data_IF_481554898046
#
_entry.id   IF_481554898046
#
_cell.length_a   1.000
_cell.length_b   1.000
_cell.length_c   1.000
_cell.angle_alpha   90.00
_cell.angle_beta   90.00
_cell.angle_gamma   90.00
#
_symmetry.space_group_name_H-M   'P 1'
#
loop_
_entity.id
_entity.type
_entity.pdbx_description
1 polymer ?
#
# COMPACT_ATOMS: atom_id res chain seq x y z
N UNK A 1 12.45 -15.30 -4.03
CA UNK A 1 11.72 -14.18 -3.93
C UNK A 1 12.37 -12.65 -3.59
N UNK A 2 11.82 -11.77 -4.78
CA UNK A 2 13.03 -10.66 -4.94
C UNK A 2 13.88 -11.16 -6.05
N UNK A 3 12.93 -11.44 -7.47
CA UNK A 3 14.04 -11.31 -8.61
C UNK A 3 15.48 -9.82 -8.64
N UNK A 4 16.18 -10.29 -8.71
CA UNK A 4 17.44 -9.54 -8.30
C UNK A 4 16.93 -8.38 -9.31
N UNK A 5 16.82 -6.95 -8.65
CA UNK A 5 16.34 -6.06 -9.19
C UNK A 5 14.76 -5.43 -9.31
N UNK A 6 13.87 -6.04 -9.00
CA UNK A 6 12.31 -5.77 -9.12
C UNK A 6 11.69 -5.10 -7.75
N UNK A 7 11.38 -3.71 -7.36
CA UNK A 7 10.39 -3.62 -6.46
C UNK A 7 9.45 -4.58 -6.09
N UNK A 8 8.46 -4.47 -5.23
CA UNK A 8 7.62 -5.15 -4.80
C UNK A 8 6.43 -3.69 -5.25
N UNK A 9 5.63 -4.52 -6.51
CA UNK A 9 4.75 -3.86 -7.23
C UNK A 9 4.04 -2.45 -6.41
N UNK A 10 3.74 -2.30 -5.02
CA UNK A 10 3.11 -1.52 -4.61
C UNK A 10 4.38 -0.36 -4.22
N UNK A 11 5.76 -0.41 -4.55
CA UNK A 11 6.53 0.67 -4.01
C UNK A 11 6.75 1.60 -5.44
N UNK A 12 6.65 2.37 -5.56
CA UNK A 12 6.68 2.55 -7.30
C UNK A 12 8.72 3.45 -7.46
N UNK A 13 9.18 3.18 -8.11
CA UNK A 13 10.82 3.46 -8.42
C UNK A 13 11.48 4.79 -7.99
N UNK A 14 10.21 6.07 -8.28
CA UNK A 14 10.41 7.45 -7.88
C UNK A 14 10.86 7.56 -6.15
N UNK A 15 10.15 6.61 -5.40
CA UNK A 15 10.30 6.48 -3.48
C UNK A 15 11.81 6.31 -3.72
N UNK A 16 12.52 5.37 -4.30
CA UNK A 16 13.67 5.01 -4.39
C UNK A 16 15.04 5.78 -5.08
N UNK A 17 14.35 6.49 -5.52
CA UNK A 17 15.55 7.68 -6.00
C UNK A 17 16.22 8.83 -5.42
N UNK A 18 17.45 8.94 -5.31
CA UNK A 18 18.41 9.42 -4.91
C UNK A 18 17.86 11.01 -4.53
N UNK A 19 17.05 11.34 -5.23
CA UNK A 19 16.42 12.57 -4.94
C UNK A 19 15.34 12.92 -3.28
N UNK A 20 14.66 11.35 -3.46
CA UNK A 20 14.09 11.70 -2.29
C UNK A 20 14.77 10.48 -0.99
N UNK A 21 15.14 11.40 0.53
CA UNK A 21 15.33 10.73 0.99
C UNK A 21 14.30 9.89 2.03
N UNK A 22 14.33 8.75 1.90
CA UNK A 22 13.08 7.81 2.19
C UNK A 22 13.88 6.95 3.05
N UNK A 23 14.96 7.20 4.39
CA UNK A 23 15.66 6.29 5.23
C UNK A 23 15.13 5.31 5.57
N UNK A 24 13.71 4.85 6.33
CA UNK A 24 12.78 3.34 6.25
C UNK A 24 12.89 2.66 4.98
N UNK A 25 12.50 2.97 4.19
CA UNK A 25 12.89 2.51 2.56
C UNK A 25 13.70 1.88 2.42
N UNK A 26 15.32 2.89 2.03
CA UNK A 26 16.03 2.91 2.37
C UNK A 26 17.20 1.60 2.89
N UNK A 27 16.59 2.05 4.51
CA UNK A 27 16.99 0.74 5.72
C UNK A 27 16.53 -0.72 5.03
N UNK A 28 15.12 -0.45 4.99
CA UNK A 28 14.54 -1.96 4.33
C UNK A 28 15.49 -2.72 3.22
N UNK A 29 15.39 -1.67 2.14
CA UNK A 29 16.30 -2.62 0.81
C UNK A 29 17.67 -3.33 0.86
N UNK A 30 18.33 -2.70 2.03
CA UNK A 30 19.83 -2.78 2.33
C UNK A 30 19.57 -4.02 3.32
N UNK A 31 18.72 -4.09 4.21
CA UNK A 31 18.78 -5.23 5.06
C UNK A 31 18.24 -6.47 4.48
N UNK A 32 17.00 -5.95 3.23
CA UNK A 32 16.95 -7.09 2.03
C UNK A 32 17.98 -7.81 1.21
N UNK A 33 18.68 -6.80 0.91
CA UNK A 33 20.34 -6.86 -0.09
C UNK A 33 20.85 -7.90 0.79
N UNK A 34 21.13 -7.31 1.95
CA UNK A 34 22.36 -8.13 3.36
C UNK A 34 21.64 -10.04 2.86
N UNK A 35 20.52 -10.04 2.97
CA UNK A 35 19.82 -11.42 3.40
C UNK A 35 19.66 -12.07 2.09
N UNK A 36 19.77 -11.72 1.13
CA UNK A 36 19.56 -12.44 -0.59
C UNK A 36 21.00 -12.95 -0.83
N UNK A 37 22.07 -12.35 -0.02
CA UNK A 37 23.41 -13.10 -0.33
C UNK A 37 23.62 -14.83 0.34
N UNK A 38 24.41 -14.87 -0.03
CA UNK A 38 24.94 -16.52 0.85
C UNK A 38 25.53 -16.37 2.00
N UNK A 39 25.72 -14.81 2.78
CA UNK A 39 25.98 -15.63 4.34
C UNK A 39 25.82 -15.92 5.46
N UNK A 40 26.65 -16.96 5.80
CA UNK A 40 26.38 -17.43 7.47
C UNK A 40 25.70 -16.81 8.13
N UNK A 41 24.57 -16.43 8.81
CA UNK A 41 24.54 -15.93 9.72
C UNK A 41 23.56 -14.49 9.78
N UNK A 42 23.55 -13.93 7.98
CA UNK A 42 22.91 -13.05 7.55
C UNK A 42 21.30 -12.86 7.92
N UNK A 43 20.27 -13.69 8.46
CA UNK A 43 18.96 -14.02 9.26
C UNK A 43 19.25 -13.56 10.29
N UNK A 44 19.99 -14.33 10.94
CA UNK A 44 20.04 -13.14 12.42
C UNK A 44 20.32 -11.72 12.60
N UNK A 45 21.07 -11.58 11.66
CA UNK A 45 21.81 -9.84 11.84
C UNK A 45 20.79 -9.25 11.54
N UNK A 46 20.02 -10.08 9.76
CA UNK A 46 18.58 -9.23 9.64
C UNK A 46 17.41 -8.92 10.53
N UNK A 47 17.33 -9.97 11.48
CA UNK A 47 16.04 -10.08 12.47
C UNK A 47 16.46 -9.03 13.40
N UNK A 48 17.79 -9.14 13.68
CA UNK A 48 18.18 -7.64 14.89
C UNK A 48 18.08 -6.78 14.14
N UNK A 49 18.46 -6.18 12.95
CA UNK A 49 18.53 -4.98 12.64
C UNK A 49 16.77 -4.29 12.15
N UNK A 50 15.77 -5.41 11.53
CA UNK A 50 14.77 -5.20 11.81
C UNK A 50 14.04 -4.52 13.22
N UNK A 51 14.73 -5.59 13.92
CA UNK A 51 14.22 -4.90 15.73
C UNK A 51 14.48 -3.40 15.81
N UNK A 52 15.78 -3.35 15.57
CA UNK A 52 16.47 -1.98 15.84
C UNK A 52 15.08 -0.32 14.94
N UNK A 53 15.47 -0.80 13.53
CA UNK A 53 14.34 -0.04 13.11
C UNK A 53 12.82 -0.04 13.53
N UNK A 54 12.05 -1.04 14.02
CA UNK A 54 11.12 -0.94 14.59
C UNK A 54 11.08 0.09 15.53
N UNK A 55 12.12 -0.45 16.74
CA UNK A 55 12.17 0.82 17.97
C UNK A 55 12.56 1.78 17.60
N UNK A 56 13.49 2.11 16.33
CA UNK A 56 13.41 3.65 15.69
C UNK A 56 12.39 4.19 15.46
N UNK A 57 11.59 3.36 14.60
CA UNK A 57 10.62 3.86 14.22
C UNK A 57 9.33 4.37 15.29
N UNK A 58 9.07 3.75 16.13
CA UNK A 58 8.47 3.75 17.70
C UNK A 58 9.02 4.64 18.44
N UNK A 59 10.04 5.22 18.20
CA UNK A 59 10.75 6.73 19.06
C UNK A 59 10.60 7.42 18.52
N UNK A 60 10.52 7.67 16.80
CA UNK A 60 10.72 8.83 16.39
C UNK A 60 9.80 9.30 15.24
N UNK A 61 8.67 8.31 15.37
CA UNK A 61 7.57 8.59 14.22
C UNK A 61 7.24 10.03 14.77
N UNK A 62 6.84 10.85 15.43
CA UNK A 62 6.27 12.02 15.29
C UNK A 62 7.26 13.40 14.33
N UNK A 63 8.49 13.03 14.04
CA UNK A 63 9.22 13.58 13.66
C UNK A 63 9.16 13.41 12.05
N UNK A 64 9.11 12.12 11.77
CA UNK A 64 8.34 11.75 10.17
C UNK A 64 7.60 12.28 9.69
N UNK A 65 8.10 12.97 8.39
CA UNK A 65 7.27 13.74 7.44
C UNK A 65 6.49 12.31 6.78
N UNK A 66 5.04 13.30 6.07
CA UNK A 66 3.96 12.10 5.49
C UNK A 66 4.75 11.04 4.56
N UNK A 67 5.76 11.17 3.45
CA UNK A 67 6.60 10.35 2.89
C UNK A 67 7.16 9.02 3.54
N UNK A 68 8.20 9.84 4.82
CA UNK A 68 8.75 8.99 5.40
C UNK A 68 7.72 8.02 5.95
N UNK A 69 6.75 8.35 6.98
CA UNK A 69 5.70 7.82 7.63
C UNK A 69 4.81 6.23 5.99
N UNK A 70 4.80 7.05 4.71
CA UNK A 70 4.99 6.04 4.13
C UNK A 70 5.73 4.62 3.50
N UNK A 71 6.58 5.26 3.63
CA UNK A 71 7.75 4.85 3.31
C UNK A 71 7.99 3.92 4.44
N UNK A 72 7.74 3.96 6.00
CA UNK A 72 7.90 2.92 6.83
C UNK A 72 6.63 1.97 6.83
N UNK A 73 5.82 2.86 6.60
CA UNK A 73 4.66 1.46 6.52
C UNK A 73 5.03 0.71 4.73
N UNK A 74 5.92 1.04 4.18
CA UNK A 74 6.24 0.15 3.30
C UNK A 74 7.17 -1.06 3.21
N UNK A 75 8.15 -0.48 4.48
CA UNK A 75 9.18 -1.32 5.06
C UNK A 75 8.35 -2.39 6.16
N UNK A 76 7.79 -1.53 6.56
CA UNK A 76 6.58 -2.72 7.70
C UNK A 76 6.45 -4.32 6.55
N UNK A 77 5.83 -3.63 5.71
CA UNK A 77 4.70 -4.60 5.05
C UNK A 77 5.89 -5.38 4.55
N UNK A 78 7.14 -5.36 3.87
CA UNK A 78 8.34 -5.88 3.35
C UNK A 78 8.71 -7.10 4.59
N UNK A 79 8.58 -6.66 5.88
CA UNK A 79 9.40 -7.41 6.51
C UNK A 79 8.37 -8.49 7.26
N UNK A 80 6.76 -8.25 7.12
CA UNK A 80 5.76 -8.77 7.35
C UNK A 80 5.81 -10.01 6.52
N UNK A 81 6.06 -9.33 5.14
CA UNK A 81 5.99 -10.35 4.42
C UNK A 81 6.46 -11.82 4.30
N UNK A 82 8.18 -11.12 4.63
CA UNK A 82 9.34 -12.60 5.04
C UNK A 82 9.29 -13.07 5.98
N UNK A 83 8.79 -12.54 7.05
CA UNK A 83 8.16 -12.84 8.06
C UNK A 83 6.85 -14.28 8.09
N UNK A 84 6.12 -13.65 7.12
CA UNK A 84 5.29 -15.27 6.80
C UNK A 84 6.05 -15.87 5.75
N UNK A 85 6.59 -15.48 4.84
CA UNK A 85 7.57 -16.55 4.06
C UNK A 85 8.27 -17.69 4.80
N UNK A 86 8.95 -16.56 6.08
CA UNK A 86 9.91 -17.40 6.35
C UNK A 86 9.58 -18.68 7.66
N UNK A 87 7.99 -18.39 8.19
CA UNK A 87 7.77 -18.89 9.13
C UNK A 87 8.48 -18.69 10.38
N UNK A 88 7.71 -19.07 11.77
CA UNK A 88 8.34 -19.05 13.09
C UNK A 88 9.80 -19.58 12.88
N UNK A 89 10.67 -18.54 13.61
CA UNK A 89 12.07 -19.26 14.03
C UNK A 89 12.80 -18.59 15.27
N UNK A 90 14.33 -19.13 15.68
CA UNK A 90 14.68 -18.96 16.83
C UNK A 90 14.96 -17.24 16.76
N UNK A 91 15.11 -16.74 16.13
CA UNK A 91 15.21 -15.27 15.48
C UNK A 91 14.33 -13.89 15.10
N UNK A 92 12.81 -14.80 14.81
CA UNK A 92 12.40 -13.60 14.39
C UNK A 92 10.64 -13.53 14.93
N UNK A 93 10.96 -13.62 16.54
CA UNK A 93 9.88 -13.45 17.24
C UNK A 93 9.59 -11.98 17.49
N UNK A 94 9.10 -11.12 16.75
CA UNK A 94 8.63 -10.23 16.88
C UNK A 94 7.41 -9.73 15.94
N UNK A 95 6.41 -10.28 16.02
CA UNK A 95 5.29 -10.12 15.62
C UNK A 95 4.63 -8.98 16.10
N UNK A 96 4.93 -9.34 18.05
CA UNK A 96 3.76 -8.19 18.70
C UNK A 96 5.00 -6.65 18.13
N UNK A 97 5.71 -6.63 18.24
CA UNK A 97 6.71 -5.31 18.27
C UNK A 97 6.51 -4.72 16.20
N UNK A 98 6.43 -5.71 15.54
CA UNK A 98 6.00 -5.17 13.80
C UNK A 98 4.17 -4.89 14.42
N UNK A 99 3.90 -5.43 14.58
CA UNK A 99 2.10 -4.95 14.77
C UNK A 99 1.95 -3.71 15.34
N UNK A 100 2.59 -3.54 16.36
CA UNK A 100 2.73 -2.07 17.28
C UNK A 100 3.12 -1.17 16.48
N UNK A 101 4.40 -1.44 15.80
CA UNK A 101 4.95 -0.16 15.22
C UNK A 101 3.77 -0.08 13.71
N UNK A 102 3.59 -1.08 13.05
CA UNK A 102 2.36 -0.60 12.25
C UNK A 102 1.07 0.17 12.80
N UNK A 103 0.95 -0.45 13.77
CA UNK A 103 -0.26 0.87 14.35
C UNK A 103 0.09 2.05 14.41
N UNK A 104 0.84 2.26 15.23
CA UNK A 104 1.75 3.30 15.31
C UNK A 104 1.93 4.26 14.24
N UNK A 105 2.60 3.75 13.43
CA UNK A 105 3.09 4.26 12.41
C UNK A 105 1.87 4.72 11.49
N UNK A 106 1.04 3.93 11.05
CA UNK A 106 -0.79 4.26 10.39
C UNK A 106 -1.20 5.28 11.14
N UNK A 107 -1.22 5.06 12.49
CA UNK A 107 -2.31 5.85 13.43
C UNK A 107 -1.41 7.96 12.80
N UNK A 108 -0.14 7.57 13.38
CA UNK A 108 0.46 8.96 12.69
C UNK A 108 0.32 9.36 11.26
N UNK A 109 -0.06 8.18 10.26
CA UNK A 109 0.30 8.67 8.91
C UNK A 109 -1.75 9.38 8.58
N UNK A 110 -2.16 9.01 9.45
CA UNK A 110 -3.92 9.51 9.26
C UNK A 110 -3.83 10.76 9.80
N UNK A 111 -2.92 10.82 11.06
CA UNK A 111 -3.20 12.17 11.77
C UNK A 111 -2.78 13.00 10.95
N UNK A 112 -2.01 13.17 10.37
CA UNK A 112 -1.17 13.73 9.29
C UNK A 112 -1.72 14.79 8.12
N UNK A 113 -2.79 14.89 8.30
CA UNK A 113 -3.84 15.67 8.17
C UNK A 113 -3.76 16.27 6.06
N UNK A 114 -4.09 15.28 5.46
CA UNK A 114 -4.24 15.46 4.21
C UNK A 114 -5.72 16.00 3.54
N UNK A 115 -5.66 17.31 4.36
CA UNK A 115 -7.34 17.88 3.68
C UNK A 115 -6.72 17.56 1.65
N UNK A 116 -8.11 17.34 1.83
CA UNK A 116 -8.77 16.83 0.44
C UNK A 116 -8.59 18.00 -0.11
N UNK A 117 -8.18 18.98 -0.10
CA UNK A 117 -8.35 20.19 -0.81
C UNK A 117 -7.84 19.47 -2.77
N UNK A 118 -9.52 19.00 -2.95
CA UNK A 118 -9.36 18.43 -4.53
C UNK A 118 -9.59 20.39 -5.29
N UNK A 119 -8.22 21.04 -5.13
CA UNK A 119 -8.09 21.79 -6.79
C UNK A 119 -7.96 21.12 -7.64
N UNK A 120 -8.54 21.58 -8.53
CA UNK A 120 -8.40 21.33 -10.44
C UNK A 120 -6.50 20.98 -10.24
N UNK A 121 -5.86 20.83 -9.32
CA UNK A 121 -4.17 21.30 -9.65
C UNK A 121 -3.87 19.90 -8.71
N UNK A 122 -4.25 18.54 -9.01
CA UNK A 122 -3.31 17.66 -8.05
C UNK A 122 -1.98 18.05 -8.97
N UNK A 123 -0.64 17.91 -7.72
CA UNK A 123 0.89 17.48 -8.38
C UNK A 123 0.63 16.24 -8.59
N UNK A 124 1.29 15.50 -9.75
CA UNK A 124 1.62 14.17 -9.71
C UNK A 124 2.08 13.62 -8.46
N UNK A 125 3.25 14.42 -7.89
CA UNK A 125 3.17 13.68 -6.48
C UNK A 125 2.19 13.61 -5.15
N UNK A 126 1.32 14.34 -5.20
CA UNK A 126 0.40 13.73 -4.21
C UNK A 126 -0.71 12.94 -4.81
N UNK A 127 -0.82 12.78 -6.15
CA UNK A 127 -1.18 11.51 -6.91
C UNK A 127 -0.56 10.50 -6.29
N UNK A 128 0.69 10.11 -6.69
CA UNK A 128 1.77 9.20 -6.71
C UNK A 128 1.72 8.88 -5.08
N UNK A 129 1.71 9.48 -4.15
CA UNK A 129 1.63 9.33 -2.89
C UNK A 129 0.14 8.68 -2.22
N UNK A 130 -1.14 9.56 -2.90
CA UNK A 130 -2.40 8.60 -2.28
C UNK A 130 -2.51 7.20 -3.67
N UNK A 131 -2.28 6.99 -4.58
CA UNK A 131 -1.95 5.42 -5.08
C UNK A 131 -0.91 4.53 -4.55
N UNK A 132 0.35 5.07 -3.30
CA UNK A 132 1.37 4.32 -3.16
C UNK A 132 0.57 3.39 -1.93
N UNK A 133 -0.12 4.84 -1.20
CA UNK A 133 -1.40 4.35 0.19
C UNK A 133 -2.31 3.64 -0.38
N UNK A 134 -2.96 3.08 -1.68
CA UNK A 134 -4.03 2.70 -1.66
C UNK A 134 -3.89 1.48 -2.38
N UNK A 135 -2.02 1.26 -3.04
CA UNK A 135 -1.50 -0.16 -3.60
C UNK A 135 -0.98 -0.84 -1.95
N UNK A 136 -0.66 -0.09 -0.97
CA UNK A 136 0.00 -0.61 0.30
C UNK A 136 -1.29 -0.84 0.97
N UNK A 137 -2.65 -0.35 1.27
CA UNK A 137 -3.77 -0.58 1.90
C UNK A 137 -4.58 -2.00 0.97
N UNK A 138 -4.57 -2.48 -0.32
CA UNK A 138 -4.37 -3.71 -0.76
C UNK A 138 -3.98 -4.32 0.13
N UNK A 139 -2.13 -4.44 -0.34
CA UNK A 139 -1.74 -5.26 0.72
C UNK A 139 -1.77 -6.04 1.94
N UNK A 140 -2.18 -4.98 3.15
CA UNK A 140 -2.22 -5.31 4.33
C UNK A 140 -3.82 -6.02 4.66
N UNK A 141 -4.50 -5.51 3.16
CA UNK A 141 -6.03 -6.20 3.22
C UNK A 141 -5.70 -7.57 3.33
N UNK A 142 -5.03 -7.89 1.59
CA UNK A 142 -4.71 -9.46 1.90
C UNK A 142 -4.11 -10.28 2.82
N UNK A 143 -2.87 -9.74 3.27
CA UNK A 143 -2.09 -10.16 4.66
C UNK A 143 -3.24 -10.57 5.52
N UNK A 144 -4.65 -9.60 6.38
CA UNK A 144 -5.20 -9.81 7.01
C UNK A 144 -6.43 -10.67 6.67
N UNK A 145 -6.74 -11.16 5.16
CA UNK A 145 -7.37 -11.96 5.15
C UNK A 145 -6.69 -13.47 4.62
N UNK A 146 -5.48 -13.84 4.71
CA UNK A 146 -4.62 -14.96 5.22
C UNK A 146 -4.37 -15.07 6.18
N UNK A 147 -4.10 -13.96 7.36
CA UNK A 147 -3.70 -13.91 8.85
C UNK A 147 -4.61 -12.90 9.40
N UNK A 148 -4.80 -13.58 10.75
CA UNK A 148 -5.30 -12.11 11.75
C UNK A 148 -4.49 -11.20 11.70
N UNK A 149 -4.67 -9.99 11.23
CA UNK A 149 -4.01 -8.88 11.46
C UNK A 149 -4.79 -7.89 11.49
N UNK A 150 -4.87 -7.49 12.69
CA UNK A 150 -5.96 -6.60 13.82
C UNK A 150 -5.35 -4.92 13.03
N UNK A 151 -3.83 -4.46 13.01
CA UNK A 151 -3.83 -3.55 12.21
C UNK A 151 -4.97 -2.96 11.02
N UNK A 152 -4.86 -4.32 10.25
CA UNK A 152 -5.64 -4.10 8.87
C UNK A 152 -7.24 -3.47 9.09
N UNK A 153 -7.82 -3.93 10.14
CA UNK A 153 -8.83 -3.05 10.33
C UNK A 153 -9.34 -1.53 11.35
N UNK A 154 -7.90 -1.02 11.39
CA UNK A 154 -7.74 0.55 11.17
C UNK A 154 -8.79 0.83 10.01
N UNK A 155 -8.51 -0.01 8.98
CA UNK A 155 -8.94 0.45 7.36
C UNK A 155 -10.44 0.37 7.50
N UNK A 156 -10.95 1.34 7.31
CA UNK A 156 -12.67 1.31 7.31
C UNK A 156 -13.15 1.10 6.44
N UNK A 157 -14.04 0.02 6.00
CA UNK A 157 -14.36 -0.31 4.63
C UNK A 157 -15.79 -0.42 4.73
N UNK A 158 -16.74 -0.37 3.87
CA UNK A 158 -18.24 -0.83 3.89
C UNK A 158 -18.21 -2.73 4.02
N UNK A 159 -19.37 -3.42 4.55
CA UNK A 159 -19.68 -4.87 4.77
C UNK A 159 -19.24 -5.39 3.57
N UNK A 160 -20.13 -4.94 2.78
CA UNK A 160 -20.29 -5.52 1.21
C UNK A 160 -18.90 -5.41 0.57
N UNK A 161 -17.88 -4.63 0.90
CA UNK A 161 -16.20 -4.69 0.13
C UNK A 161 -15.58 -5.21 0.85
N UNK A 162 -14.70 -5.97 0.10
CA UNK A 162 -13.52 -6.51 0.39
C UNK A 162 -11.76 -5.67 0.33
N UNK A 163 -12.16 -5.19 -0.89
CA UNK A 163 -10.83 -4.13 -1.37
C UNK A 163 -11.38 -2.87 -1.84
N UNK A 164 -11.40 -2.14 -1.14
CA UNK A 164 -11.53 -0.47 -2.14
C UNK A 164 -10.40 0.59 -1.76
N UNK A 165 -10.16 1.70 -2.56
CA UNK A 165 -10.48 1.26 -4.02
C UNK A 165 -9.12 0.88 -4.17
N UNK A 166 -9.69 0.23 -5.32
CA UNK A 166 -8.63 -0.89 -6.28
C UNK A 166 -7.61 -0.21 -6.53
N UNK A 167 -6.36 -0.71 -7.15
CA UNK A 167 -4.93 -0.21 -7.67
C UNK A 167 -5.32 0.12 -8.75
N UNK A 168 -4.64 1.65 -9.11
CA UNK A 168 -4.97 2.66 -9.87
C UNK A 168 -4.43 1.80 -11.84
N UNK A 169 -4.55 2.73 -12.52
CA UNK A 169 -4.13 2.28 -13.82
C UNK A 169 -2.23 1.99 -14.12
N UNK A 170 -2.26 1.33 -14.51
CA UNK A 170 -0.42 0.75 -14.62
C UNK A 170 -0.07 1.94 -15.46
N UNK A 171 -0.71 2.59 -16.88
CA UNK A 171 0.64 3.49 -17.33
C UNK A 171 0.55 4.83 -16.44
N UNK A 172 -0.62 5.44 -15.45
CA UNK A 172 -0.42 6.10 -15.01
C UNK A 172 0.51 5.98 -13.50
N UNK A 173 0.71 4.26 -13.38
CA UNK A 173 1.60 4.48 -11.83
C UNK A 173 2.71 4.34 -12.63
N UNK A 174 2.69 3.95 -13.51
CA UNK A 174 4.50 3.72 -13.91
C UNK A 174 5.42 4.20 -14.52
N UNK A 175 4.55 5.95 -14.65
CA UNK A 175 5.05 7.02 -15.10
C UNK A 175 5.92 8.07 -14.33
N UNK A 176 7.33 7.81 -14.95
CA UNK A 176 8.45 8.12 -14.15
C UNK A 176 8.35 9.63 -13.80
N UNK A 177 7.55 10.63 -14.29
CA UNK A 177 8.05 11.86 -14.10
C UNK A 177 6.02 12.68 -14.48
N UNK A 178 6.51 13.98 -13.95
CA UNK A 178 4.99 14.41 -14.00
C UNK A 178 4.03 14.90 -15.60
N UNK A 179 5.13 15.29 -16.51
CA UNK A 179 4.76 15.34 -17.95
C UNK A 179 4.28 14.23 -18.24
N UNK A 180 4.59 12.48 -18.27
CA UNK A 180 4.57 12.09 -18.79
C UNK A 180 3.27 11.20 -17.36
N UNK A 181 2.70 11.96 -17.16
CA UNK A 181 1.68 11.35 -15.94
C UNK A 181 0.40 12.09 -16.24
N UNK A 182 0.80 13.62 -16.59
CA UNK A 182 -0.64 14.22 -16.92
C UNK A 182 -0.90 13.99 -18.84
N UNK A 183 -0.03 13.40 -19.26
CA UNK A 183 -0.07 12.95 -20.54
C UNK A 183 -1.08 11.99 -20.69
N UNK A 184 -0.69 10.67 -19.78
CA UNK A 184 -1.51 9.52 -19.58
C UNK A 184 -2.32 9.58 -18.93
N UNK A 185 -2.93 10.40 -18.06
CA UNK A 185 -4.08 11.37 -17.24
C UNK A 185 -5.16 11.62 -18.40
N UNK A 186 -4.43 12.59 -19.49
CA UNK A 186 -5.51 13.28 -20.65
C UNK A 186 -5.88 12.15 -21.37
N UNK A 187 -4.93 11.42 -21.55
CA UNK A 187 -5.65 9.76 -22.75
C UNK A 187 -6.67 9.17 -22.04
N UNK A 188 -6.55 8.84 -20.61
CA UNK A 188 -7.89 8.34 -20.09
C UNK A 188 -9.24 9.32 -19.93
N UNK A 189 -9.49 10.36 -20.60
CA UNK A 189 -10.34 10.81 -20.52
C UNK A 189 -11.03 11.47 -19.21
N UNK A 190 -10.31 12.19 -17.96
CA UNK A 190 -10.31 12.60 -16.86
C UNK A 190 -11.28 11.81 -16.08
N UNK A 191 -12.24 10.95 -16.70
CA UNK A 191 -13.07 10.09 -15.62
C UNK A 191 -12.28 8.98 -14.75
N UNK A 192 -11.70 9.59 -13.87
CA UNK A 192 -11.02 8.95 -12.99
C UNK A 192 -12.09 7.86 -11.96
N UNK A 193 -12.24 6.98 -12.90
CA UNK A 193 -13.41 5.68 -12.38
C UNK A 193 -12.68 4.43 -11.38
N UNK A 194 -13.10 5.20 -10.17
CA UNK A 194 -12.31 3.71 -9.28
C UNK A 194 -13.36 2.69 -8.72
N UNK A 195 -12.45 1.88 -8.56
CA UNK A 195 -13.28 0.44 -8.86
C UNK A 195 -13.03 0.02 -7.40
N UNK A 196 -13.94 -1.02 -6.93
CA UNK A 196 -14.03 -2.04 -5.99
C UNK A 196 -14.17 -3.42 -5.85
N UNK A 197 -13.57 -4.45 -5.09
CA UNK A 197 -14.08 -5.79 -4.98
C UNK A 197 -15.22 -5.71 -3.43
N UNK A 198 -16.03 -6.17 -4.45
CA UNK A 198 -17.19 -6.84 -3.41
C UNK A 198 -17.23 -7.97 -2.52
N UNK A 199 -17.55 -8.44 -1.52
CA UNK A 199 -17.68 -9.89 -0.50
C UNK A 199 -18.64 -11.01 -1.09
N UNK A 200 -19.06 -10.45 -2.64
CA UNK A 200 -19.80 -11.62 -3.62
C UNK A 200 -18.60 -11.94 -4.56
N UNK A 201 -17.63 -11.54 -4.47
CA UNK A 201 -16.57 -11.17 -5.71
C UNK A 201 -16.52 -10.87 -6.84
N UNK A 202 -17.63 -9.26 -7.10
CA UNK A 202 -18.25 -9.05 -8.32
C UNK A 202 -17.53 -7.69 -7.93
N UNK A 203 -16.63 -7.18 -9.28
CA UNK A 203 -16.52 -5.86 -9.49
C UNK A 203 -17.21 -4.52 -9.40
N UNK A 204 -17.07 -3.68 -8.54
CA UNK A 204 -17.90 -2.77 -8.64
C UNK A 204 -17.48 -1.27 -8.76
N UNK A 205 -18.11 -0.59 -9.63
CA UNK A 205 -17.43 0.93 -9.78
C UNK A 205 -17.77 1.79 -8.58
N UNK A 206 -17.32 2.46 -8.26
CA UNK A 206 -17.18 3.27 -6.71
C UNK A 206 -17.17 4.94 -7.84
N UNK A 207 -18.83 5.38 -6.92
CA UNK A 207 -19.12 6.95 -7.88
C UNK A 207 -17.56 7.91 -7.44
N UNK A 208 -17.94 9.08 -8.62
CA UNK A 208 -17.34 10.10 -8.52
C UNK A 208 -16.56 10.73 -7.39
N UNK A 209 -17.73 10.97 -6.24
CA UNK A 209 -17.99 11.47 -4.92
C UNK A 209 -17.70 10.41 -4.17
N UNK A 210 -17.31 8.86 -4.10
CA UNK A 210 -16.03 8.52 -2.85
C UNK A 210 -14.95 9.10 -2.77
N UNK A 211 -15.53 10.09 -2.44
CA UNK A 211 -14.77 11.57 -1.45
C UNK A 211 -13.52 10.29 -0.88
N UNK A 212 -12.04 10.64 -1.33
CA UNK A 212 -10.74 9.84 -0.87
C UNK A 212 -10.67 11.07 0.53
N UNK A 213 -11.62 10.81 1.28
CA UNK A 213 -11.86 11.33 2.35
C UNK A 213 -11.15 10.21 3.79
N UNK A 214 -9.80 10.67 3.16
CA UNK A 214 -8.91 9.63 3.70
C UNK A 214 -8.77 8.40 3.76
N UNK A 215 -7.91 7.56 4.41
CA UNK A 215 -8.32 6.31 4.73
C UNK A 215 -9.10 6.67 6.34
N UNK A 216 -9.67 7.39 6.87
CA UNK A 216 -10.66 7.63 7.77
C UNK A 216 -11.86 8.41 7.56
N UNK A 217 -12.95 7.65 8.23
CA UNK A 217 -13.81 7.92 8.76
C UNK A 217 -14.39 9.61 8.77
N UNK A 218 -15.21 9.52 7.39
CA UNK A 218 -16.37 10.45 7.73
C UNK A 218 -17.39 9.55 6.72
N UNK A 219 -18.24 9.30 7.34
CA UNK A 219 -19.83 8.77 6.82
C UNK A 219 -19.80 7.94 5.70
N UNK A 220 -19.18 6.73 5.63
CA UNK A 220 -20.25 5.69 4.39
C UNK A 220 -21.22 5.28 5.25
N UNK A 221 -21.97 6.21 5.77
CA UNK A 221 -23.16 6.32 5.91
C UNK A 221 -24.29 6.30 5.24
N UNK A 222 -23.98 7.23 3.90
CA UNK A 222 -24.75 7.13 2.68
C UNK A 222 -25.65 5.70 2.05
N UNK A 223 -26.51 5.30 2.27
CA UNK A 223 -27.79 4.30 2.10
C UNK A 223 -27.51 4.27 0.50
N UNK A 224 -26.82 5.44 -0.12
CA UNK A 224 -27.44 5.77 -1.60
C UNK A 224 -25.89 6.26 -2.48
N UNK A 225 -24.81 5.47 -2.34
CA UNK A 225 -23.93 5.26 -3.70
C UNK A 225 -23.83 4.47 -4.50
N UNK A 226 -24.33 4.99 -5.46
CA UNK A 226 -24.92 3.69 -7.13
C UNK A 226 -23.76 3.14 -7.16
N UNK A 227 -23.61 2.20 -6.38
CA UNK A 227 -22.63 1.08 -6.94
C UNK A 227 -23.21 0.27 -7.84
N UNK A 228 -22.71 0.52 -9.52
CA UNK A 228 -22.91 -0.57 -10.49
C UNK A 228 -21.88 -1.54 -10.48
N UNK A 229 -22.22 -2.76 -11.11
CA UNK A 229 -21.39 -3.82 -11.27
C UNK A 229 -20.55 -3.59 -12.64
N UNK A 230 -19.20 -3.59 -12.53
CA UNK A 230 -18.36 -3.53 -13.73
C UNK A 230 -18.06 -4.76 -14.37
N UNK A 231 -17.41 -4.22 -15.68
CA UNK A 231 -17.04 -5.25 -15.81
C UNK A 231 -15.69 -5.34 -15.67
N UNK A 232 -15.04 -6.78 -15.76
CA UNK A 232 -13.78 -7.10 -14.91
C UNK A 232 -12.65 -6.60 -16.34
N UNK A 233 -12.85 -6.99 -17.76
CA UNK A 233 -12.32 -6.65 -18.96
C UNK A 233 -11.80 -5.07 -18.64
N UNK A 234 -12.87 -4.46 -18.18
CA UNK A 234 -12.75 -2.78 -18.35
C UNK A 234 -11.22 -2.99 -17.14
N UNK A 235 -11.16 -3.33 -16.22
CA UNK A 235 -10.18 -2.93 -15.39
C UNK A 235 -8.99 -3.68 -15.23
N UNK A 236 -8.80 -4.74 -15.94
CA UNK A 236 -7.98 -5.34 -16.62
C UNK A 236 -7.24 -4.84 -17.36
N UNK A 237 -7.45 -3.92 -18.18
CA UNK A 237 -7.07 -3.17 -19.39
C UNK A 237 -5.74 -2.60 -18.99
N UNK A 238 -6.20 -1.71 -17.57
CA UNK A 238 -5.13 -1.19 -16.54
C UNK A 238 -4.32 -2.12 -15.73
N UNK A 239 -4.45 -3.23 -16.00
CA UNK A 239 -3.74 -4.00 -14.55
C UNK A 239 -2.17 -4.04 -14.49
N UNK A 240 -1.52 -3.75 -12.85
CA UNK A 240 -0.38 -4.55 -13.19
C UNK A 240 0.03 -5.43 -12.17
N UNK A 241 1.26 -5.90 -11.65
CA UNK A 241 1.74 -6.95 -11.19
C UNK A 241 1.16 -6.85 -9.75
N UNK A 242 0.09 -6.07 -9.17
CA UNK A 242 -0.62 -5.92 -8.36
C UNK A 242 -2.19 -6.35 -8.73
N UNK A 243 -2.76 -6.66 -9.48
CA UNK A 243 -4.27 -6.81 -10.08
C UNK A 243 -4.15 -8.35 -10.09
N UNK A 244 -3.00 -8.98 -10.52
CA UNK A 244 -2.79 -10.37 -10.23
C UNK A 244 -3.23 -10.66 -8.91
N UNK A 245 -2.99 -10.07 -7.55
CA UNK A 245 -3.42 -10.14 -6.16
C UNK A 245 -4.54 -9.80 -5.70
N UNK A 246 -5.23 -9.04 -6.62
CA UNK A 246 -6.59 -8.69 -6.50
C UNK A 246 -7.60 -9.91 -7.06
N UNK A 247 -7.31 -10.33 -8.45
CA UNK A 247 -7.90 -11.46 -9.29
C UNK A 247 -7.78 -12.80 -8.12
N UNK A 248 -6.67 -12.85 -7.80
CA UNK A 248 -6.75 -13.98 -6.55
C UNK A 248 -7.69 -14.08 -5.46
N UNK A 249 -7.61 -12.57 -4.36
CA UNK A 249 -8.77 -12.50 -3.44
C UNK A 249 -10.31 -12.86 -4.54
N UNK A 250 -10.53 -12.16 -5.07
CA UNK A 250 -11.64 -12.29 -6.27
C UNK A 250 -12.36 -13.85 -6.21
N UNK A 251 -11.08 -14.75 -6.60
CA UNK A 251 -11.25 -15.99 -6.74
C UNK A 251 -11.63 -16.71 -5.43
N UNK A 252 -11.19 -16.42 -4.01
CA UNK A 252 -11.49 -17.11 -3.21
C UNK A 252 -12.46 -16.69 -2.05
N UNK A 253 -13.77 -15.33 -2.28
CA UNK A 253 -14.52 -15.12 -1.51
C UNK A 253 -15.75 -16.01 -2.85
N UNK A 254 -15.81 -16.87 -4.13
CA UNK A 254 -16.50 -17.73 -4.49
C UNK A 254 -17.03 -18.80 -3.32
#
# INVERSE_FOLDING_TARGET
MLRHNSLPPFIHPYLVSAELAMEPLDNCINLVHMVSGEMKGGRKLFWRNVRMECERLCAEHLELTKWELLAAMQALSIYIIIRLDEGETEYNGLDSLLFATVILIAQRLMDSGIACNYSLDVTWQDWLFEESRRRLSVVYRVVNMLFYFEPAAMCNLPADLILAPLPGNKQLWEASNELLWKLESENQGGVRTKFGLASSGELVRLGEECSEGVLLHTSITAKNQERTTANWEEWCEGMDGLGGLVMLVASMVI
#
